data_IF_290811899243
#
_entry.id   IF_290811899243
#
_cell.length_a   1.000
_cell.length_b   1.000
_cell.length_c   1.000
_cell.angle_alpha   90.00
_cell.angle_beta   90.00
_cell.angle_gamma   90.00
#
_symmetry.space_group_name_H-M   'P 1'
#
loop_
_entity.id
_entity.type
_entity.pdbx_description
1 polymer ?
#
# COMPACT_ATOMS: atom_id res chain seq x y z
N UNK A 1 -16.00 -7.94 21.64
CA UNK A 1 -15.23 -6.72 21.72
C UNK A 1 -13.46 -6.89 21.34
N UNK A 2 -12.96 -8.23 21.48
CA UNK A 2 -12.01 -8.53 21.68
C UNK A 2 -11.63 -8.78 19.91
N UNK A 3 -12.10 -8.59 18.97
CA UNK A 3 -11.88 -8.53 17.61
C UNK A 3 -11.72 -7.24 16.52
N UNK A 4 -12.12 -6.37 17.50
CA UNK A 4 -12.26 -5.27 16.54
C UNK A 4 -10.62 -4.47 16.09
N UNK A 5 -10.96 -3.73 15.13
CA UNK A 5 -9.64 -3.20 14.26
C UNK A 5 -8.92 -2.34 15.03
N UNK A 6 -7.31 -1.91 15.12
CA UNK A 6 -6.63 -1.35 16.17
C UNK A 6 -6.20 -0.46 15.40
N UNK A 7 -6.15 0.79 15.51
CA UNK A 7 -4.83 1.95 15.27
C UNK A 7 -3.41 2.05 15.80
N UNK A 8 -2.64 1.71 15.97
CA UNK A 8 -1.52 2.40 16.53
C UNK A 8 -0.69 3.56 15.88
N UNK A 9 -0.40 4.60 16.46
CA UNK A 9 0.16 5.97 15.69
C UNK A 9 -0.96 6.22 14.54
N UNK A 10 -0.42 6.82 13.78
CA UNK A 10 -1.57 7.27 12.63
C UNK A 10 -1.07 7.32 11.41
N UNK A 11 -2.46 7.15 10.60
CA UNK A 11 -2.23 6.59 9.42
C UNK A 11 -2.96 8.17 8.12
N UNK A 12 -2.46 7.80 7.19
CA UNK A 12 -2.94 8.99 6.08
C UNK A 12 -4.34 8.30 5.32
N UNK A 13 -5.04 8.51 4.47
CA UNK A 13 -5.76 8.11 3.95
C UNK A 13 -6.08 9.25 2.67
N UNK A 14 -5.86 8.59 1.45
CA UNK A 14 -6.52 9.85 0.46
C UNK A 14 -7.84 9.16 0.21
N UNK A 15 -9.21 9.90 -0.12
CA UNK A 15 -10.31 9.89 -0.50
C UNK A 15 -10.61 10.72 -1.73
N UNK A 16 -10.84 10.17 -3.16
CA UNK A 16 -11.24 10.90 -4.08
C UNK A 16 -12.38 11.27 -4.07
N UNK A 17 -12.85 12.48 -4.46
CA UNK A 17 -14.50 12.93 -4.75
C UNK A 17 -14.33 13.84 -6.13
N UNK A 18 -15.19 13.50 -6.73
CA UNK A 18 -15.54 14.33 -8.23
C UNK A 18 -14.04 14.22 -8.61
N UNK A 19 -13.65 13.38 -9.14
CA UNK A 19 -11.90 13.43 -9.53
C UNK A 19 -10.51 14.33 -8.64
N UNK A 20 -10.81 14.66 -7.30
CA UNK A 20 -10.10 15.44 -6.78
C UNK A 20 -9.69 14.25 -4.81
N UNK A 21 -8.73 14.70 -5.15
CA UNK A 21 -8.13 14.28 -3.27
C UNK A 21 -8.80 14.88 -1.95
N UNK A 22 -9.25 14.34 -1.13
CA UNK A 22 -8.82 14.44 0.45
C UNK A 22 -8.04 14.08 0.79
N UNK A 23 -7.02 14.75 1.64
CA UNK A 23 -6.45 13.64 2.41
C UNK A 23 -6.75 13.83 3.80
N UNK A 24 -6.57 12.51 4.45
CA UNK A 24 -7.07 12.79 5.99
C UNK A 24 -6.23 11.79 7.14
N UNK A 25 -5.69 12.77 7.35
CA UNK A 25 -4.91 12.19 8.86
C UNK A 25 -5.73 12.18 9.81
N UNK A 26 -5.24 10.87 10.26
CA UNK A 26 -6.17 9.67 11.04
C UNK A 26 -5.48 9.17 12.25
N UNK A 27 -6.18 9.47 13.81
CA UNK A 27 -5.16 9.81 15.17
C UNK A 27 -5.87 8.04 15.52
N UNK A 28 -4.84 7.38 15.59
CA UNK A 28 -5.49 5.91 16.50
C UNK A 28 -4.51 5.85 18.03
N UNK A 29 -3.59 7.48 18.22
CA UNK A 29 -3.37 7.01 19.38
C UNK A 29 -4.47 8.15 20.31
N UNK A 30 -5.24 8.39 19.62
CA UNK A 30 -6.66 9.32 20.62
C UNK A 30 -7.77 8.56 20.17
N UNK A 31 -7.92 7.85 19.18
CA UNK A 31 -9.03 7.29 18.88
C UNK A 31 -8.58 6.07 17.91
N UNK A 32 -8.15 5.08 18.70
CA UNK A 32 -7.48 4.01 18.41
C UNK A 32 -8.85 2.60 17.78
N UNK A 33 -10.00 2.50 17.96
CA UNK A 33 -10.53 1.70 18.07
C UNK A 33 -11.71 2.69 16.61
N UNK A 34 -12.01 3.90 16.58
CA UNK A 34 -12.55 4.47 15.99
C UNK A 34 -12.02 4.85 14.46
N UNK A 35 -10.18 5.04 14.87
CA UNK A 35 -9.38 5.00 13.55
C UNK A 35 -9.05 3.85 13.22
N UNK A 36 -8.68 2.85 13.62
CA UNK A 36 -8.58 1.04 12.97
C UNK A 36 -9.64 0.90 12.55
N UNK A 37 -11.05 1.14 13.07
CA UNK A 37 -12.37 0.91 12.32
C UNK A 37 -11.91 1.41 10.82
N UNK A 38 -12.34 2.56 10.67
CA UNK A 38 -12.01 3.35 9.60
C UNK A 38 -11.27 3.08 8.74
N UNK A 39 -9.95 2.40 8.87
CA UNK A 39 -8.43 2.46 7.87
C UNK A 39 -8.91 1.07 7.95
N UNK A 40 -9.53 0.25 8.71
CA UNK A 40 -9.77 -1.29 8.38
C UNK A 40 -10.61 -1.39 7.31
N UNK A 41 -11.80 -0.14 6.97
CA UNK A 41 -13.02 -0.45 6.11
C UNK A 41 -11.94 0.02 4.98
N UNK A 42 -11.28 1.39 4.95
CA UNK A 42 -10.83 1.63 3.52
C UNK A 42 -9.70 0.79 2.89
N UNK A 43 -8.99 -0.13 3.35
CA UNK A 43 -7.70 -1.07 2.81
C UNK A 43 -8.89 -2.62 2.91
N UNK A 44 -10.64 -2.58 2.43
CA UNK A 44 -10.87 -3.30 2.22
C UNK A 44 -12.08 -2.71 0.97
N UNK A 45 -11.39 -1.36 0.65
CA UNK A 45 -12.30 -1.16 -0.51
C UNK A 45 -14.24 -0.51 0.03
N UNK A 46 -14.28 -0.51 1.23
CA UNK A 46 -15.35 -0.58 1.49
C UNK A 46 -16.30 0.65 1.38
N UNK A 47 -15.58 1.55 1.65
CA UNK A 47 -16.14 3.28 1.12
C UNK A 47 -15.95 3.79 -0.51
N UNK A 48 -15.79 2.54 -1.60
CA UNK A 48 -16.13 2.76 -2.96
C UNK A 48 -17.30 2.27 -3.81
N UNK A 49 -17.76 3.88 -4.21
CA UNK A 49 -18.95 4.15 -4.46
C UNK A 49 -19.65 4.17 -3.22
N UNK A 50 -19.69 4.66 -2.55
CA UNK A 50 -20.38 4.54 -1.25
C UNK A 50 -21.09 6.41 -1.30
N UNK A 51 -21.94 7.09 -1.22
CA UNK A 51 -22.25 8.53 -1.18
C UNK A 51 -22.25 9.22 -0.28
N UNK A 52 -22.24 10.49 -0.43
CA UNK A 52 -22.20 11.33 0.52
C UNK A 52 -23.95 11.78 0.71
N UNK A 53 -25.00 10.74 1.64
CA UNK A 53 -26.18 11.00 1.35
C UNK A 53 -26.73 11.64 2.68
N UNK A 54 -26.13 12.70 3.16
CA UNK A 54 -26.36 13.49 3.76
C UNK A 54 -25.36 15.18 3.90
N UNK A 55 -25.75 16.28 3.56
CA UNK A 55 -24.89 17.27 3.28
C UNK A 55 -26.07 18.65 3.70
N UNK A 56 -25.39 18.69 5.01
CA UNK A 56 -26.21 20.16 5.44
C UNK A 56 -25.34 21.43 5.96
N UNK A 57 -25.23 22.20 4.67
CA UNK A 57 -24.85 23.38 4.10
C UNK A 57 -25.86 24.85 4.87
N UNK A 58 -27.37 24.41 5.02
CA UNK A 58 -28.29 25.61 5.49
C UNK A 58 -29.10 25.65 6.63
N UNK A 59 -29.61 26.70 7.55
CA UNK A 59 -29.48 27.67 7.01
C UNK A 59 -27.45 28.11 7.42
N UNK A 60 -27.02 27.49 8.56
CA UNK A 60 -25.69 27.57 8.36
C UNK A 60 -25.25 26.52 8.17
N UNK A 61 -23.72 26.34 7.62
CA UNK A 61 -22.95 25.05 7.15
C UNK A 61 -22.61 24.16 8.57
N UNK A 62 -22.65 22.64 8.37
CA UNK A 62 -22.64 22.29 9.81
C UNK A 62 -21.81 20.75 8.94
N UNK A 63 -22.25 20.09 8.49
CA UNK A 63 -21.64 18.43 7.90
C UNK A 63 -22.26 18.17 6.73
N UNK A 64 -20.94 16.93 6.09
CA UNK A 64 -21.24 16.26 4.87
C UNK A 64 -20.69 14.54 5.41
N UNK A 65 -22.31 13.75 5.49
CA UNK A 65 -22.17 12.44 6.39
C UNK A 65 -21.96 11.75 4.86
N UNK A 66 -21.41 10.42 5.30
CA UNK A 66 -20.77 9.16 4.40
C UNK A 66 -21.13 7.94 5.40
N UNK A 67 -20.75 6.87 4.43
CA UNK A 67 -20.32 5.66 4.82
C UNK A 67 -21.55 4.34 5.08
N UNK A 68 -22.67 5.17 4.33
CA UNK A 68 -23.42 4.07 4.70
C UNK A 68 -23.76 2.96 3.22
N UNK A 69 -23.42 1.45 3.85
CA UNK A 69 -23.40 1.12 2.76
C UNK A 69 -24.59 0.36 1.78
N UNK A 70 -25.89 0.65 2.10
CA UNK A 70 -26.96 0.76 1.33
C UNK A 70 -26.95 1.85 0.35
N UNK A 71 -25.85 3.14 0.64
CA UNK A 71 -25.79 3.80 -0.59
C UNK A 71 -25.16 3.41 -1.88
N UNK A 72 -24.82 2.06 -2.04
CA UNK A 72 -24.33 1.66 -3.31
C UNK A 72 -25.53 1.14 -4.15
N UNK A 73 -26.49 0.68 -3.65
CA UNK A 73 -27.91 0.84 -4.43
C UNK A 73 -28.34 1.54 -4.90
N UNK A 74 -28.26 2.21 -5.88
CA UNK A 74 -28.90 3.46 -6.46
C UNK A 74 -30.25 3.77 -6.45
N UNK A 75 -31.16 2.63 -6.37
CA UNK A 75 -32.31 2.50 -6.27
C UNK A 75 -33.30 2.41 -4.61
N UNK A 76 -31.87 2.54 -3.40
CA UNK A 76 -32.34 2.69 -2.20
C UNK A 76 -33.00 3.47 -1.82
N UNK A 77 -33.82 4.09 -1.21
CA UNK A 77 -34.98 5.25 -0.78
C UNK A 77 -34.21 5.82 0.21
N UNK A 78 -33.46 6.78 -0.45
CA UNK A 78 -32.74 7.90 0.35
C UNK A 78 -33.53 8.55 1.34
N UNK A 79 -34.70 7.77 1.64
CA UNK A 79 -35.37 8.34 3.12
C UNK A 79 -35.12 7.61 4.47
N UNK A 80 -34.25 6.32 3.69
CA UNK A 80 -34.07 5.16 4.92
C UNK A 80 -32.38 5.11 5.03
N UNK A 81 -31.71 6.39 4.13
CA UNK A 81 -30.30 6.23 4.26
C UNK A 81 -30.09 6.80 5.64
N UNK A 82 -28.56 6.30 6.33
CA UNK A 82 -28.36 6.85 7.63
C UNK A 82 -28.84 5.73 8.88
N UNK A 83 -30.17 5.36 8.11
CA UNK A 83 -30.84 4.66 9.10
C UNK A 83 -30.43 2.90 9.38
N UNK A 84 -29.96 2.78 10.28
CA UNK A 84 -29.23 0.78 10.68
C UNK A 84 -27.67 1.01 10.96
N UNK A 85 -27.58 -0.47 11.72
CA UNK A 85 -26.45 -0.62 11.53
C UNK A 85 -25.74 -1.55 9.98
N UNK A 86 -24.55 -1.70 10.29
CA UNK A 86 -23.60 -2.34 9.20
C UNK A 86 -23.54 -3.65 9.85
N UNK A 87 -23.53 -4.46 8.68
CA UNK A 87 -22.87 -5.96 8.36
C UNK A 87 -22.07 -5.94 7.67
N UNK A 88 -20.91 -6.24 8.43
CA UNK A 88 -19.59 -6.48 7.88
C UNK A 88 -19.53 -7.55 7.12
N UNK A 89 -19.44 -7.77 5.66
CA UNK A 89 -19.66 -8.30 4.45
C UNK A 89 -18.64 -9.89 4.74
N UNK A 90 -17.17 -9.38 5.55
CA UNK A 90 -16.58 -10.41 5.38
C UNK A 90 -17.27 -11.19 6.87
N UNK A 91 -17.77 -10.89 7.77
CA UNK A 91 -18.09 -11.72 8.54
C UNK A 91 -19.37 -12.01 8.82
N UNK A 92 -20.33 -11.75 8.21
CA UNK A 92 -21.91 -11.67 8.37
C UNK A 92 -22.31 -10.92 9.52
N UNK A 93 -21.86 -10.32 10.55
CA UNK A 93 -22.21 -9.76 11.94
C UNK A 93 -22.66 -8.38 11.95
N UNK A 94 -23.34 -7.39 12.60
CA UNK A 94 -23.56 -6.47 12.70
C UNK A 94 -22.26 -5.87 13.83
N UNK A 95 -21.40 -4.89 13.27
CA UNK A 95 -20.07 -3.60 13.24
C UNK A 95 -20.80 -2.89 14.10
N UNK A 96 -20.05 -2.49 15.39
CA UNK A 96 -20.61 -1.62 16.40
C UNK A 96 -18.96 -1.42 17.02
N UNK A 97 -18.78 -0.27 16.97
CA UNK A 97 -17.56 0.24 17.55
C UNK A 97 -18.48 1.34 19.28
N UNK A 98 -17.91 0.86 19.97
CA UNK A 98 -18.27 1.63 21.73
C UNK A 98 -18.09 2.77 21.06
N UNK A 99 -17.89 3.96 21.87
CA UNK A 99 -18.00 5.61 21.48
C UNK A 99 -16.35 6.05 22.39
N UNK A 100 -15.28 6.15 21.78
CA UNK A 100 -14.36 6.29 22.34
C UNK A 100 -13.84 8.35 22.76
N UNK A 101 -14.61 8.24 23.33
CA UNK A 101 -14.53 9.95 23.79
C UNK A 101 -13.51 10.49 25.03
N UNK A 102 -12.15 10.39 25.04
CA UNK A 102 -12.11 10.65 26.35
C UNK A 102 -11.11 12.37 26.38
N UNK A 103 -12.68 13.44 27.08
CA UNK A 103 -12.37 14.38 27.66
C UNK A 103 -11.02 14.27 28.17
N UNK A 104 -10.57 14.76 28.70
CA UNK A 104 -9.28 15.18 29.69
C UNK A 104 -9.38 15.02 31.19
N UNK A 105 -9.22 13.77 31.52
CA UNK A 105 -9.41 12.83 33.30
C UNK A 105 -10.46 11.96 32.69
N UNK A 106 -11.73 12.04 32.30
CA UNK A 106 -12.94 11.06 31.55
C UNK A 106 -12.46 9.72 31.50
N UNK A 107 -13.01 8.78 32.69
CA UNK A 107 -12.83 7.23 31.94
C UNK A 107 -14.07 6.89 31.38
N UNK A 108 -14.96 7.53 31.15
CA UNK A 108 -15.96 7.17 30.34
C UNK A 108 -16.46 8.11 29.13
N UNK A 109 -17.32 7.62 28.44
CA UNK A 109 -18.13 8.62 27.31
C UNK A 109 -19.15 9.75 27.61
N UNK A 110 -19.14 10.45 27.34
CA UNK A 110 -20.07 11.71 27.73
C UNK A 110 -21.33 11.31 27.41
N UNK A 111 -22.76 11.55 27.67
CA UNK A 111 -23.80 10.84 27.12
C UNK A 111 -24.74 11.91 27.06
N UNK A 112 -24.55 12.86 26.08
CA UNK A 112 -25.94 13.64 25.97
C UNK A 112 -26.44 14.26 26.32
N UNK A 113 -24.99 15.14 26.50
CA UNK A 113 -25.00 16.04 27.65
C UNK A 113 -24.04 16.79 27.09
N UNK A 114 -23.67 18.59 27.30
CA UNK A 114 -22.70 19.14 26.94
C UNK A 114 -21.25 18.98 27.98
N UNK A 115 -20.11 19.72 27.39
CA UNK A 115 -18.94 19.71 28.78
C UNK A 115 -19.16 20.05 29.44
N UNK A 116 -19.95 21.52 29.51
CA UNK A 116 -20.49 22.21 30.86
C UNK A 116 -21.26 21.56 31.61
N UNK A 117 -22.71 20.87 30.67
CA UNK A 117 -23.52 19.80 31.91
C UNK A 117 -22.85 18.70 33.01
N UNK A 118 -21.72 18.33 32.20
CA UNK A 118 -20.97 17.28 32.98
C UNK A 118 -20.05 17.53 33.44
N UNK A 119 -19.43 18.98 34.21
CA UNK A 119 -18.88 19.90 34.77
C UNK A 119 -17.87 19.53 34.37
N UNK A 120 -17.48 19.61 32.61
CA UNK A 120 -15.57 19.34 32.27
C UNK A 120 -15.71 20.89 31.50
N UNK A 121 -14.27 21.25 32.05
CA UNK A 121 -14.13 22.72 31.83
C UNK A 121 -12.56 22.37 31.32
N UNK A 122 -12.22 21.50 30.64
CA UNK A 122 -11.25 21.08 29.55
C UNK A 122 -11.66 20.72 28.01
N UNK A 123 -11.29 21.04 27.01
CA UNK A 123 -11.94 20.67 25.84
C UNK A 123 -11.37 19.25 25.63
N UNK A 124 -12.13 18.28 24.55
CA UNK A 124 -11.25 16.94 24.25
C UNK A 124 -10.26 17.01 23.57
N UNK A 125 -9.48 16.40 23.51
CA UNK A 125 -8.65 16.26 22.53
C UNK A 125 -8.36 16.26 21.20
N UNK A 126 -9.11 15.86 20.87
CA UNK A 126 -10.00 16.01 19.76
C UNK A 126 -11.35 16.38 19.40
N UNK A 127 -11.52 17.69 18.69
CA UNK A 127 -12.76 18.50 18.39
C UNK A 127 -13.48 18.32 17.64
N UNK A 128 -14.45 18.86 17.56
CA UNK A 128 -15.46 18.84 15.79
C UNK A 128 -15.22 20.43 15.52
N UNK A 129 -13.99 20.42 15.43
CA UNK A 129 -13.93 21.87 14.59
C UNK A 129 -13.53 21.84 12.90
N UNK A 130 -13.84 22.76 12.33
CA UNK A 130 -13.77 22.89 10.55
C UNK A 130 -12.89 21.95 10.29
N UNK A 131 -13.02 21.09 9.36
CA UNK A 131 -12.33 19.67 8.45
C UNK A 131 -11.62 18.43 9.21
N UNK A 132 -12.43 18.42 10.84
CA UNK A 132 -12.18 17.22 11.38
C UNK A 132 -13.27 16.10 11.02
N UNK A 133 -12.99 14.91 11.10
CA UNK A 133 -13.76 13.64 10.49
C UNK A 133 -13.88 12.68 11.68
N UNK A 134 -15.16 12.52 12.05
CA UNK A 134 -16.29 11.74 13.72
C UNK A 134 -17.21 11.25 12.89
N UNK A 135 -17.46 9.33 13.60
CA UNK A 135 -17.78 8.27 13.36
C UNK A 135 -18.99 9.15 13.82
N UNK A 136 -20.30 8.97 12.68
CA UNK A 136 -21.42 9.30 12.97
C UNK A 136 -22.35 7.80 14.10
N UNK A 137 -23.16 8.31 14.32
CA UNK A 137 -24.16 7.12 15.26
C UNK A 137 -25.75 7.66 15.66
N UNK A 138 -26.51 6.41 15.55
CA UNK A 138 -27.97 6.94 16.28
C UNK A 138 -28.13 7.32 17.86
N UNK A 139 -28.71 7.09 18.09
CA UNK A 139 -28.65 8.24 20.14
C UNK A 139 -28.30 6.96 20.76
N UNK A 140 -28.78 5.60 20.07
CA UNK A 140 -27.63 4.50 20.95
C UNK A 140 -25.78 4.94 21.08
N UNK A 141 -24.88 5.01 22.11
CA UNK A 141 -23.50 5.25 21.78
C UNK A 141 -22.85 4.28 21.13
N UNK A 142 -23.32 3.36 21.76
CA UNK A 142 -22.84 2.09 20.69
C UNK A 142 -23.04 1.66 19.65
N UNK A 143 -23.81 2.69 18.34
CA UNK A 143 -23.87 2.31 16.79
C UNK A 143 -23.28 2.84 15.93
N UNK A 144 -22.00 3.61 16.46
CA UNK A 144 -21.09 3.81 15.92
C UNK A 144 -20.61 2.49 15.19
N UNK A 145 -20.03 2.83 13.42
CA UNK A 145 -20.20 1.46 12.77
C UNK A 145 -19.59 2.18 11.38
N UNK A 146 -19.81 2.39 9.97
CA UNK A 146 -18.86 2.09 8.99
C UNK A 146 -19.54 3.86 8.57
N UNK A 147 -20.30 4.47 9.06
CA UNK A 147 -20.71 6.10 8.63
C UNK A 147 -19.89 7.07 9.63
N UNK A 148 -19.52 8.19 8.71
CA UNK A 148 -18.93 8.87 9.10
C UNK A 148 -19.28 10.42 8.89
N UNK A 149 -18.58 11.56 9.55
CA UNK A 149 -18.88 13.09 8.74
C UNK A 149 -17.61 13.76 8.91
N UNK A 150 -17.78 14.79 8.12
CA UNK A 150 -16.99 15.96 7.97
C UNK A 150 -17.53 17.19 8.51
N UNK A 151 -16.64 17.83 9.48
CA UNK A 151 -17.09 19.69 9.99
C UNK A 151 -16.81 20.14 8.93
N UNK A 152 -17.73 21.08 8.38
CA UNK A 152 -17.94 22.40 7.35
C UNK A 152 -17.70 23.00 8.18
N UNK A 153 -17.96 23.48 9.85
CA UNK A 153 -17.73 24.71 10.24
C UNK A 153 -17.87 23.80 11.97
N UNK A 154 -17.28 25.08 12.86
CA UNK A 154 -17.25 24.39 14.50
C UNK A 154 -18.26 24.12 15.07
N UNK A 155 -18.44 22.86 15.37
CA UNK A 155 -19.55 22.19 15.74
C UNK A 155 -18.94 21.68 17.14
N UNK A 156 -18.82 22.30 18.42
CA UNK A 156 -18.18 22.33 19.29
C UNK A 156 -19.99 21.50 20.55
N UNK A 157 -20.96 21.67 20.14
CA UNK A 157 -21.86 21.18 20.80
C UNK A 157 -21.59 19.31 20.67
N UNK A 158 -21.31 18.89 19.95
CA UNK A 158 -20.57 17.24 19.69
C UNK A 158 -19.57 16.82 20.18
N UNK A 159 -18.95 17.85 20.94
CA UNK A 159 -17.86 17.04 21.64
C UNK A 159 -18.14 16.49 22.88
N UNK A 160 -17.50 15.45 23.24
CA UNK A 160 -18.35 14.73 24.25
C UNK A 160 -19.08 13.62 23.43
N UNK A 161 -19.52 14.10 22.51
CA UNK A 161 -20.71 12.80 22.07
C UNK A 161 -20.50 12.34 20.73
N UNK A 162 -19.92 12.86 20.11
CA UNK A 162 -19.26 12.02 19.02
C UNK A 162 -17.57 12.07 18.44
N UNK A 163 -17.57 10.73 17.93
CA UNK A 163 -15.68 10.33 18.22
C UNK A 163 -15.10 11.04 17.20
N UNK A 164 -14.35 12.18 17.25
CA UNK A 164 -13.86 12.81 16.24
C UNK A 164 -12.54 11.54 16.06
N UNK A 165 -11.95 11.06 14.94
CA UNK A 165 -10.76 9.96 14.55
C UNK A 165 -9.49 11.03 13.75
N UNK A 166 -9.88 12.24 13.21
CA UNK A 166 -9.28 12.49 12.22
C UNK A 166 -8.74 13.70 11.55
N UNK A 167 -8.26 14.31 10.76
CA UNK A 167 -8.52 15.66 10.20
C UNK A 167 -8.40 15.64 8.92
N UNK A 168 -8.90 16.69 7.87
CA UNK A 168 -8.55 16.70 6.84
C UNK A 168 -7.77 18.08 6.58
N UNK A 169 -6.11 17.38 6.16
CA UNK A 169 -5.04 18.03 6.23
C UNK A 169 -4.91 18.92 4.60
N UNK A 170 -5.58 18.22 3.73
CA UNK A 170 -5.76 18.46 2.37
C UNK A 170 -6.36 18.91 1.35
N UNK A 171 -7.61 19.35 0.67
CA UNK A 171 -8.76 18.98 -0.24
C UNK A 171 -9.31 19.56 0.86
N UNK A 172 -10.04 20.17 1.56
CA UNK A 172 -11.10 21.09 2.14
C UNK A 172 -11.68 21.89 1.73
N UNK A 173 -11.29 22.41 0.26
CA UNK A 173 -12.17 23.25 -0.83
C UNK A 173 -13.08 22.37 -1.39
N UNK A 174 -12.20 20.86 -1.83
CA UNK A 174 -13.32 19.88 -2.16
C UNK A 174 -14.44 19.04 -1.52
N UNK A 175 -14.18 19.36 -0.04
CA UNK A 175 -14.88 18.98 1.14
C UNK A 175 -16.40 19.98 0.90
N UNK A 176 -15.70 21.29 0.90
CA UNK A 176 -16.69 22.23 0.90
C UNK A 176 -17.45 22.20 -0.50
N UNK A 177 -17.05 21.63 -1.42
CA UNK A 177 -18.01 21.49 -2.63
C UNK A 177 -19.15 20.37 -2.63
N UNK A 178 -19.10 19.26 -2.06
CA UNK A 178 -19.52 17.91 -1.94
C UNK A 178 -20.84 18.56 -1.90
N UNK A 179 -21.70 17.83 -2.99
CA UNK A 179 -23.44 17.78 -2.88
C UNK A 179 -23.98 16.18 -2.55
N UNK A 180 -25.12 16.91 -1.90
CA UNK A 180 -25.53 15.50 -1.80
C UNK A 180 -25.85 14.79 -2.80
N UNK A 181 -25.01 12.91 -2.96
CA UNK A 181 -25.66 12.15 -3.52
C UNK A 181 -24.03 12.15 -4.54
N UNK A 182 -22.91 12.89 -4.10
CA UNK A 182 -21.84 12.75 -4.60
C UNK A 182 -20.99 11.66 -4.21
N UNK A 183 -19.97 10.74 -4.76
CA UNK A 183 -19.77 9.80 -4.43
C UNK A 183 -18.04 9.60 -4.12
N UNK A 184 -17.71 8.84 -3.25
CA UNK A 184 -16.43 8.19 -3.10
C UNK A 184 -16.35 7.60 -4.08
N UNK A 185 -14.92 8.01 -4.79
CA UNK A 185 -14.46 7.49 -5.96
C UNK A 185 -13.87 6.13 -5.72
N UNK A 186 -13.58 6.20 -4.72
CA UNK A 186 -11.73 5.27 -4.11
C UNK A 186 -11.04 5.77 -2.62
N UNK A 187 -11.08 5.39 -1.81
CA UNK A 187 -10.01 5.79 -0.59
C UNK A 187 -9.08 4.54 -0.55
N UNK A 188 -8.03 5.21 -0.19
CA UNK A 188 -6.69 4.02 0.02
C UNK A 188 -6.10 4.28 1.13
N UNK A 189 -5.35 3.58 2.04
CA UNK A 189 -4.61 4.55 2.90
C UNK A 189 -3.16 4.37 2.64
N UNK A 190 -2.32 5.51 2.04
CA UNK A 190 -0.93 5.69 2.16
C UNK A 190 0.16 6.18 2.64
N UNK A 191 -0.36 6.30 3.58
CA UNK A 191 0.76 6.39 4.87
C UNK A 191 0.86 5.67 6.25
N UNK A 192 1.34 5.51 7.30
CA UNK A 192 1.20 4.69 8.25
C UNK A 192 1.38 3.57 8.81
N UNK A 193 1.69 2.52 10.02
CA UNK A 193 1.93 1.22 10.13
C UNK A 193 0.18 0.49 10.69
N UNK A 194 -0.22 -0.12 8.95
CA UNK A 194 -1.65 -0.86 9.97
C UNK A 194 -1.02 -2.19 10.34
N UNK A 195 -1.38 -2.52 11.96
CA UNK A 195 -0.79 -3.77 12.27
C UNK A 195 -1.44 -5.23 11.74
N UNK A 196 -2.74 -4.67 11.03
CA UNK A 196 -3.39 -5.82 10.38
C UNK A 196 -2.60 -6.51 8.81
N UNK A 197 -1.19 -6.34 8.48
CA UNK A 197 -0.85 -6.34 7.18
C UNK A 197 -0.20 -6.93 7.59
N UNK A 198 0.18 -8.49 7.03
CA UNK A 198 0.85 -9.37 7.16
C UNK A 198 1.15 -10.19 5.72
N UNK A 199 2.34 -10.39 6.14
CA UNK A 199 2.97 -11.25 4.84
C UNK A 199 3.75 -12.34 5.24
N UNK A 200 3.66 -13.57 4.39
CA UNK A 200 4.60 -15.02 4.38
C UNK A 200 5.67 -14.50 3.78
N UNK A 201 6.10 -13.43 3.12
CA UNK A 201 7.44 -13.19 2.54
C UNK A 201 8.02 -12.34 2.94
N UNK A 202 7.28 -10.91 3.36
CA UNK A 202 8.09 -9.65 3.65
C UNK A 202 7.77 -9.66 5.08
N UNK A 203 8.20 -10.10 6.26
CA UNK A 203 8.55 -10.54 7.75
C UNK A 203 8.70 -8.87 8.82
N UNK A 204 9.27 -8.12 8.14
CA UNK A 204 9.37 -6.51 8.33
C UNK A 204 8.03 -6.39 8.24
N UNK A 205 7.59 -5.65 9.20
CA UNK A 205 6.44 -5.02 9.16
C UNK A 205 6.01 -3.36 8.74
N UNK A 206 7.45 -2.94 8.79
CA UNK A 206 7.56 -1.28 8.75
C UNK A 206 8.05 -1.49 6.89
N UNK A 207 8.38 -2.75 6.45
CA UNK A 207 9.06 -2.68 5.14
C UNK A 207 7.68 -2.87 4.19
N UNK A 208 6.77 -3.83 4.87
CA UNK A 208 5.73 -4.62 4.25
C UNK A 208 4.92 -2.88 4.31
N UNK A 209 4.74 -2.30 4.90
CA UNK A 209 3.30 -1.08 5.57
C UNK A 209 4.02 -0.19 4.45
N UNK A 210 5.26 -0.04 4.21
CA UNK A 210 5.73 1.16 3.23
C UNK A 210 5.32 0.66 1.59
N UNK A 211 5.83 -0.44 1.40
CA UNK A 211 5.36 -1.23 0.32
C UNK A 211 3.93 -1.20 -0.27
N UNK A 212 2.97 -1.48 1.07
CA UNK A 212 1.52 -1.65 0.25
C UNK A 212 1.20 -0.31 0.11
N UNK A 213 1.31 1.22 1.13
CA UNK A 213 1.67 2.33 1.18
C UNK A 213 1.71 2.87 -0.03
N UNK A 214 2.95 2.82 -0.75
CA UNK A 214 3.19 2.90 -2.15
C UNK A 214 2.47 2.20 -3.28
N UNK A 215 2.01 1.31 -3.18
CA UNK A 215 0.58 0.42 -4.17
C UNK A 215 -0.75 1.30 -4.16
N UNK A 216 -0.81 1.68 -2.92
CA UNK A 216 -2.28 1.98 -2.84
C UNK A 216 -2.23 3.69 -2.73
N UNK A 217 -1.16 4.44 -3.19
CA UNK A 217 -1.03 5.52 -3.18
C UNK A 217 -1.33 6.05 -4.88
N UNK A 218 -0.51 4.60 -5.33
CA UNK A 218 -0.49 4.60 -7.32
C UNK A 218 -2.08 4.22 -7.78
N UNK A 219 -2.92 3.48 -7.18
CA UNK A 219 -3.90 2.24 -7.54
C UNK A 219 -4.93 3.62 -7.43
N UNK A 220 -5.16 5.11 -6.41
CA UNK A 220 -6.12 5.88 -6.73
C UNK A 220 -6.05 7.09 -8.31
N UNK A 221 -7.32 7.34 -8.62
CA UNK A 221 -7.61 7.71 -9.60
C UNK A 221 -7.51 9.43 -9.76
N UNK A 222 -5.81 9.06 -9.78
CA UNK A 222 -5.32 11.04 -9.68
C UNK A 222 -4.72 11.19 -11.02
N UNK A 223 -4.54 12.62 -11.41
CA UNK A 223 -4.03 13.05 -12.43
C UNK A 223 -2.42 12.50 -12.38
N UNK A 224 -2.17 12.36 -13.58
CA UNK A 224 -0.85 11.58 -14.51
C UNK A 224 -0.24 12.76 -14.82
N UNK A 225 1.13 12.79 -14.38
CA UNK A 225 1.95 13.87 -15.08
C UNK A 225 2.58 12.89 -16.46
N UNK A 226 2.06 13.04 -17.48
CA UNK A 226 2.54 13.09 -19.12
C UNK A 226 3.49 14.10 -19.72
N UNK A 227 5.26 13.85 -19.26
CA UNK A 227 6.00 14.53 -19.77
C UNK A 227 5.84 14.59 -21.21
N UNK A 228 5.37 14.93 -22.01
CA UNK A 228 5.25 15.85 -23.48
C UNK A 228 6.81 16.31 -23.48
N UNK A 229 8.12 15.59 -23.59
CA UNK A 229 8.90 16.28 -24.34
C UNK A 229 9.38 16.20 -25.76
N UNK A 230 9.48 16.79 -26.36
CA UNK A 230 9.75 17.05 -28.03
C UNK A 230 11.54 17.85 -28.46
N UNK A 231 11.84 17.34 -27.46
CA UNK A 231 13.55 17.84 -27.61
C UNK A 231 14.32 16.65 -28.00
N UNK A 232 15.43 16.90 -28.43
CA UNK A 232 16.06 15.98 -28.95
C UNK A 232 17.17 15.16 -27.99
N UNK A 233 17.44 15.06 -26.61
CA UNK A 233 18.48 14.77 -25.81
C UNK A 233 17.47 14.23 -24.62
N UNK A 234 16.29 13.78 -25.37
CA UNK A 234 15.76 12.72 -24.36
C UNK A 234 16.06 12.24 -23.04
N UNK A 235 15.94 13.90 -21.87
CA UNK A 235 16.24 13.87 -20.60
C UNK A 235 15.18 14.28 -19.83
N UNK A 236 14.80 13.67 -18.57
CA UNK A 236 13.89 13.94 -17.53
C UNK A 236 14.62 13.83 -16.48
N UNK A 237 14.46 15.03 -15.52
CA UNK A 237 14.72 15.23 -14.15
C UNK A 237 13.57 15.95 -13.48
N UNK A 238 13.43 15.00 -12.50
CA UNK A 238 12.49 15.14 -11.17
C UNK A 238 12.74 16.37 -10.27
N UNK A 239 11.91 16.95 -9.68
CA UNK A 239 11.92 18.02 -8.60
C UNK A 239 10.90 17.46 -7.66
N UNK A 240 11.36 18.03 -5.83
CA UNK A 240 10.49 17.47 -5.00
C UNK A 240 8.99 17.94 -5.38
N UNK A 241 8.93 18.96 -6.08
CA UNK A 241 7.59 20.19 -6.25
C UNK A 241 6.93 19.12 -7.39
N UNK A 242 7.76 18.42 -8.58
CA UNK A 242 6.85 17.61 -9.23
C UNK A 242 6.42 16.49 -9.03
N UNK A 243 7.26 15.41 -8.01
CA UNK A 243 6.36 14.16 -7.70
C UNK A 243 5.90 14.69 -6.33
N UNK A 244 5.75 14.95 -5.43
CA UNK A 244 4.34 15.88 -5.36
C UNK A 244 2.92 16.14 -5.74
N UNK A 245 3.63 16.76 -7.18
CA UNK A 245 2.73 17.62 -8.15
C UNK A 245 1.75 16.09 -8.95
N UNK A 246 2.29 15.28 -8.72
CA UNK A 246 2.20 13.66 -9.56
C UNK A 246 1.85 12.65 -8.50
N UNK A 247 1.42 12.35 -7.47
CA UNK A 247 1.33 11.33 -6.91
C UNK A 247 1.21 9.72 -7.17
N UNK A 248 0.31 9.75 -8.65
CA UNK A 248 0.20 8.50 -9.27
C UNK A 248 1.40 8.35 -9.94
N UNK A 249 2.26 9.06 -10.46
CA UNK A 249 3.13 8.89 -11.03
C UNK A 249 3.72 9.79 -12.45
N UNK A 250 5.21 9.71 -12.74
CA UNK A 250 5.41 10.73 -13.72
C UNK A 250 5.31 9.72 -15.32
N UNK A 251 5.36 9.83 -16.36
CA UNK A 251 5.03 8.93 -17.12
C UNK A 251 5.62 9.53 -18.78
N UNK A 252 6.99 9.00 -18.42
CA UNK A 252 8.37 9.37 -19.28
C UNK A 252 7.41 8.95 -20.84
N UNK A 253 8.37 9.84 -22.13
CA UNK A 253 7.43 9.90 -23.46
C UNK A 253 7.88 8.47 -24.20
N UNK A 254 8.04 8.45 -25.30
CA UNK A 254 8.72 7.19 -25.86
C UNK A 254 10.06 7.46 -26.68
N UNK A 255 10.35 6.51 -26.60
CA UNK A 255 12.16 6.55 -26.92
C UNK A 255 12.89 6.29 -25.62
N UNK A 256 14.23 6.61 -26.25
CA UNK A 256 15.18 5.93 -25.18
C UNK A 256 15.50 7.13 -24.66
N UNK A 257 14.84 6.96 -22.68
CA UNK A 257 15.10 8.35 -21.73
C UNK A 257 15.98 8.43 -20.84
N UNK A 258 16.66 9.52 -20.61
CA UNK A 258 17.45 9.31 -19.25
C UNK A 258 16.81 10.41 -18.22
N UNK A 259 16.57 9.10 -17.46
CA UNK A 259 15.33 9.82 -16.62
C UNK A 259 16.80 9.95 -14.88
N UNK A 260 16.23 11.18 -14.77
CA UNK A 260 16.77 10.86 -12.67
C UNK A 260 15.34 11.28 -12.21
N UNK A 261 15.61 10.69 -10.57
CA UNK A 261 14.56 11.50 -10.00
C UNK A 261 15.16 12.55 -9.12
N UNK A 262 14.27 12.28 -8.23
CA UNK A 262 14.39 13.77 -7.13
C UNK A 262 15.04 13.17 -5.29
N UNK A 263 14.83 14.20 -4.33
CA UNK A 263 15.63 13.86 -2.96
C UNK A 263 14.61 13.27 -2.43
N UNK A 264 13.38 13.25 -2.79
CA UNK A 264 11.87 12.37 -1.77
C UNK A 264 11.56 11.19 -3.04
N UNK A 265 10.56 10.17 -2.35
CA UNK A 265 10.03 9.43 -2.84
C UNK A 265 9.38 10.10 -4.22
N UNK A 266 9.77 8.91 -5.40
CA UNK A 266 9.29 9.02 -6.64
C UNK A 266 8.51 7.80 -7.63
N UNK A 267 7.57 8.44 -8.63
CA UNK A 267 6.61 7.12 -9.02
C UNK A 267 7.25 7.48 -10.31
N UNK A 268 8.01 6.34 -10.94
CA UNK A 268 8.55 7.12 -12.62
C UNK A 268 7.66 5.85 -13.28
N UNK A 269 7.92 6.04 -15.01
CA UNK A 269 7.59 5.12 -15.82
C UNK A 269 7.96 5.33 -16.94
N UNK A 270 8.85 4.42 -17.45
CA UNK A 270 9.68 4.73 -18.73
C UNK A 270 9.01 4.28 -19.72
N UNK A 271 8.07 3.78 -19.94
CA UNK A 271 7.52 3.85 -21.14
C UNK A 271 7.67 2.68 -22.21
N UNK A 272 8.32 3.25 -23.38
CA UNK A 272 8.71 2.67 -24.22
C UNK A 272 10.08 2.97 -24.86
N UNK A 273 11.41 2.20 -25.07
CA UNK A 273 12.46 2.32 -25.41
C UNK A 273 13.48 1.82 -24.31
N UNK A 274 14.75 1.92 -24.53
CA UNK A 274 16.04 1.60 -23.95
C UNK A 274 15.86 2.97 -22.94
N UNK A 275 15.36 2.37 -21.51
CA UNK A 275 15.75 3.60 -20.66
C UNK A 275 16.70 3.75 -19.93
N UNK A 276 17.55 4.94 -19.55
CA UNK A 276 18.10 4.71 -18.09
C UNK A 276 17.44 5.62 -16.93
N UNK A 277 16.99 4.87 -16.28
CA UNK A 277 16.39 5.61 -14.92
C UNK A 277 16.95 5.27 -13.42
N UNK A 278 17.21 6.21 -12.73
CA UNK A 278 17.94 6.66 -11.42
C UNK A 278 16.82 7.25 -10.66
N UNK A 279 16.48 6.66 -9.61
CA UNK A 279 15.64 6.92 -8.61
C UNK A 279 16.43 8.04 -7.52
N UNK A 280 17.50 8.39 -7.35
CA UNK A 280 18.23 9.08 -6.32
C UNK A 280 17.67 8.74 -4.78
N UNK A 281 17.25 9.50 -4.53
CA UNK A 281 16.96 9.38 -2.72
C UNK A 281 15.73 8.96 -2.41
N UNK A 282 15.17 8.32 -1.71
CA UNK A 282 13.46 8.11 -1.37
C UNK A 282 13.36 6.79 -1.87
N UNK A 283 12.00 6.39 -0.97
CA UNK A 283 11.43 5.20 -1.15
C UNK A 283 10.80 5.25 -3.26
N UNK A 284 11.28 5.09 -3.88
CA UNK A 284 10.86 5.36 -5.32
C UNK A 284 10.19 3.88 -5.82
N UNK A 285 9.28 4.26 -6.83
CA UNK A 285 8.52 3.45 -7.61
C UNK A 285 8.66 3.33 -8.89
N UNK A 286 9.91 2.26 -9.54
CA UNK A 286 10.35 2.77 -10.87
C UNK A 286 9.84 1.40 -11.79
N UNK A 287 9.08 1.79 -12.48
CA UNK A 287 9.16 0.89 -13.92
C UNK A 287 9.86 1.41 -14.95
N UNK A 288 10.27 0.17 -15.74
CA UNK A 288 11.35 0.20 -16.74
C UNK A 288 10.33 0.60 -18.13
N UNK A 289 9.77 -0.39 -18.30
CA UNK A 289 8.55 -0.22 -19.41
C UNK A 289 8.60 -1.29 -20.37
N UNK A 290 9.30 -1.08 -21.75
CA UNK A 290 9.05 -1.91 -22.60
C UNK A 290 10.56 -2.02 -23.39
N UNK A 291 11.58 -2.59 -23.87
CA UNK A 291 12.71 -2.58 -24.42
C UNK A 291 13.46 -2.87 -22.95
N UNK A 292 15.01 -2.70 -23.58
CA UNK A 292 15.41 -2.82 -22.76
C UNK A 292 16.27 -1.86 -21.45
N UNK A 293 15.99 -1.77 -20.14
CA UNK A 293 15.97 -1.02 -19.18
C UNK A 293 17.45 -0.67 -18.50
N UNK A 294 17.88 0.19 -17.98
CA UNK A 294 18.77 -0.05 -17.28
C UNK A 294 17.91 1.29 -16.12
N UNK A 295 17.92 0.35 -14.72
CA UNK A 295 16.93 1.11 -13.56
C UNK A 295 18.19 1.12 -12.65
N UNK A 296 17.97 2.03 -11.22
CA UNK A 296 18.56 1.88 -10.07
C UNK A 296 18.36 2.40 -9.53
N UNK A 297 17.59 2.15 -8.10
CA UNK A 297 16.79 2.71 -7.27
C UNK A 297 17.24 3.79 -6.49
N UNK A 298 18.62 3.56 -5.69
CA UNK A 298 19.53 4.86 -5.75
C UNK A 298 19.49 4.57 -3.57
N UNK A 299 19.22 5.87 -3.08
CA UNK A 299 19.06 5.47 -1.54
C UNK A 299 17.86 5.77 -0.95
N UNK A 300 17.33 4.35 -0.74
CA UNK A 300 15.60 3.82 -0.04
C UNK A 300 15.65 2.57 -0.08
N UNK A 301 14.28 2.44 0.13
CA UNK A 301 13.46 1.30 0.08
C UNK A 301 12.50 1.29 -0.94
N UNK A 302 13.46 0.75 -1.99
CA UNK A 302 12.72 0.91 -3.59
C UNK A 302 11.93 0.26 -4.09
N UNK A 303 10.97 0.20 -4.66
CA UNK A 303 10.30 -0.92 -5.81
C UNK A 303 10.78 -0.91 -6.68
N UNK A 304 11.20 -1.30 -7.94
CA UNK A 304 11.47 -1.73 -9.27
C UNK A 304 11.26 -2.58 -10.14
N UNK A 305 11.05 -2.65 -11.05
CA UNK A 305 10.10 -3.16 -11.92
C UNK A 305 10.15 -3.02 -13.32
N UNK A 306 11.46 -4.22 -14.35
CA UNK A 306 12.20 -3.55 -15.62
C UNK A 306 10.55 -3.96 -16.76
N UNK A 307 9.43 -4.84 -16.33
CA UNK A 307 8.94 -5.44 -17.29
C UNK A 307 8.81 -5.89 -18.32
N UNK A 308 9.57 -5.42 -19.37
CA UNK A 308 9.32 -6.13 -20.77
C UNK A 308 10.81 -6.09 -21.12
N UNK A 309 11.88 -6.81 -21.73
CA UNK A 309 13.14 -6.68 -22.12
C UNK A 309 14.18 -6.88 -21.51
N UNK A 310 15.44 -7.28 -21.90
CA UNK A 310 16.52 -7.46 -21.37
C UNK A 310 16.86 -6.49 -20.27
N UNK A 311 16.44 -6.31 -18.95
CA UNK A 311 16.78 -5.21 -18.25
C UNK A 311 17.68 -5.62 -17.05
N UNK A 312 18.70 -4.46 -16.76
CA UNK A 312 19.37 -4.51 -15.73
C UNK A 312 19.17 -3.49 -14.94
N UNK A 313 18.85 -4.00 -13.69
CA UNK A 313 18.38 -3.38 -12.49
C UNK A 313 19.38 -3.28 -11.23
N UNK A 314 19.82 -2.37 -10.67
CA UNK A 314 20.33 -2.40 -9.44
C UNK A 314 19.33 -1.40 -7.72
N UNK A 315 18.94 -2.15 -6.66
CA UNK A 315 18.53 -1.67 -5.98
C UNK A 315 18.96 -0.05 -5.28
N UNK A 316 20.37 -0.67 -4.85
CA UNK A 316 20.79 0.57 -4.38
C UNK A 316 21.01 0.38 -2.90
N UNK A 317 21.36 0.98 -1.65
CA UNK A 317 21.09 1.34 -0.22
C UNK A 317 19.56 1.14 0.02
N UNK A 318 19.68 0.33 1.13
CA UNK A 318 18.03 0.04 1.87
C UNK A 318 17.37 -1.27 1.50
N UNK A 319 16.32 -1.57 2.01
CA UNK A 319 15.79 -2.81 1.51
C UNK A 319 14.90 -2.79 0.74
N UNK A 320 15.21 -2.98 -0.59
CA UNK A 320 14.64 -2.93 -2.00
C UNK A 320 13.68 -4.36 -2.77
N UNK A 321 12.98 -3.76 -3.29
CA UNK A 321 11.77 -5.06 -4.25
C UNK A 321 12.21 -4.55 -5.29
N UNK A 322 12.54 -5.86 -6.31
CA UNK A 322 13.25 -6.25 -7.26
C UNK A 322 12.56 -6.58 -8.12
N UNK A 323 12.12 -7.00 -9.75
CA UNK A 323 11.40 -7.33 -10.32
C UNK A 323 11.99 -7.40 -11.76
N UNK A 324 12.61 -8.45 -12.30
CA UNK A 324 12.70 -8.31 -13.55
C UNK A 324 11.85 -7.99 -14.80
N UNK A 325 11.17 -9.35 -14.79
CA UNK A 325 9.83 -8.96 -15.44
C UNK A 325 10.04 -10.21 -16.73
N UNK A 326 10.06 -9.63 -17.79
CA UNK A 326 10.09 -10.47 -19.39
C UNK A 326 11.34 -11.13 -19.91
N UNK A 327 11.67 -11.83 -20.47
CA UNK A 327 13.50 -11.78 -20.74
C UNK A 327 14.03 -12.42 -20.05
N UNK A 328 15.68 -12.07 -20.69
CA UNK A 328 16.51 -12.53 -19.17
C UNK A 328 17.77 -11.26 -18.77
N UNK A 329 16.79 -10.89 -17.35
CA UNK A 329 17.43 -9.94 -16.62
C UNK A 329 18.93 -10.00 -15.56
N UNK A 330 19.36 -8.86 -15.28
CA UNK A 330 20.53 -9.03 -14.21
C UNK A 330 19.82 -7.78 -13.13
N UNK A 331 19.69 -8.35 -12.04
CA UNK A 331 19.39 -7.60 -10.90
C UNK A 331 20.17 -7.79 -9.68
N UNK A 332 20.61 -6.62 -9.11
CA UNK A 332 21.31 -6.78 -8.48
C UNK A 332 20.66 -5.82 -7.20
N UNK A 333 20.38 -6.76 -5.78
CA UNK A 333 20.00 -5.65 -4.43
C UNK A 333 20.43 -4.94 -4.18
N UNK A 334 22.15 -5.13 -3.96
CA UNK A 334 23.27 -4.08 -3.63
C UNK A 334 23.19 -4.27 -2.13
N UNK A 335 22.84 -3.18 -1.18
CA UNK A 335 23.06 -3.07 -0.32
C UNK A 335 21.78 -2.68 1.15
N UNK A 336 21.29 -4.38 1.53
CA UNK A 336 20.17 -3.87 1.81
C UNK A 336 19.37 -5.46 2.76
N UNK A 337 18.15 -5.18 2.94
CA UNK A 337 17.78 -6.94 3.00
C UNK A 337 16.52 -6.92 1.69
N UNK A 338 17.41 -7.39 0.60
CA UNK A 338 16.41 -7.19 -0.56
C UNK A 338 15.51 -8.52 -0.99
N UNK A 339 14.39 -8.25 -1.90
CA UNK A 339 13.57 -9.52 -2.41
C UNK A 339 13.64 -9.21 -4.18
N UNK A 340 14.28 -10.30 -4.69
CA UNK A 340 14.58 -10.27 -6.14
C UNK A 340 13.25 -11.21 -6.64
N UNK A 341 12.90 -11.29 -7.54
CA UNK A 341 12.19 -11.36 -8.53
C UNK A 341 12.65 -11.42 -10.04
N UNK A 342 13.25 -12.59 -10.55
CA UNK A 342 13.11 -12.75 -12.18
C UNK A 342 12.06 -12.77 -12.64
N UNK A 343 10.90 -13.60 -12.80
CA UNK A 343 9.94 -13.67 -13.23
C UNK A 343 10.15 -14.52 -14.90
N UNK A 344 9.91 -14.15 -15.63
CA UNK A 344 9.88 -14.78 -16.92
C UNK A 344 11.30 -14.77 -17.75
N UNK A 345 11.89 -15.26 -17.34
CA UNK A 345 13.34 -15.38 -17.93
C UNK A 345 14.48 -16.86 -17.59
N UNK A 346 15.39 -16.62 -18.35
CA UNK A 346 17.05 -16.89 -17.36
C UNK A 346 17.61 -15.88 -16.85
N UNK A 347 17.35 -15.46 -15.44
CA UNK A 347 17.53 -14.20 -14.68
C UNK A 347 18.80 -14.44 -14.23
N UNK A 348 20.12 -13.76 -13.88
CA UNK A 348 20.83 -13.49 -12.89
C UNK A 348 20.26 -12.70 -11.84
N UNK A 349 20.37 -12.68 -10.86
CA UNK A 349 20.21 -12.20 -9.08
C UNK A 349 21.51 -12.65 -8.17
N UNK A 350 21.71 -11.60 -7.98
CA UNK A 350 22.68 -10.94 -6.49
C UNK A 350 22.22 -10.72 -5.93
N UNK A 351 22.13 -10.92 -4.87
CA UNK A 351 21.45 -10.23 -3.41
C UNK A 351 22.46 -8.88 -3.27
N UNK A 352 23.54 -8.91 -2.89
CA UNK A 352 24.82 -7.61 -2.76
C UNK A 352 24.98 -8.34 -0.46
N UNK A 353 24.72 -7.36 -0.50
CA UNK A 353 25.36 -7.25 1.58
C UNK A 353 23.90 -7.17 2.02
N UNK A 354 23.78 -8.07 2.62
CA UNK A 354 22.45 -8.23 3.89
C UNK A 354 21.56 -9.73 3.99
N UNK A 355 20.27 -9.45 4.34
CA UNK A 355 19.75 -11.19 3.88
C UNK A 355 18.59 -10.98 3.09
N UNK A 356 18.99 -11.43 1.96
CA UNK A 356 18.39 -11.31 1.01
C UNK A 356 17.20 -12.84 0.62
N UNK A 357 16.61 -12.24 -0.05
CA UNK A 357 15.34 -13.28 -0.62
C UNK A 357 15.19 -13.03 -2.17
N UNK A 358 16.11 -14.65 -2.32
CA UNK A 358 15.64 -14.75 -3.73
C UNK A 358 14.34 -15.87 -4.50
N UNK A 359 13.44 -15.42 -5.35
CA UNK A 359 12.14 -15.90 -5.49
C UNK A 359 12.58 -16.49 -6.78
N UNK A 360 11.92 -17.82 -6.48
CA UNK A 360 11.99 -18.99 -7.49
C UNK A 360 10.59 -19.45 -7.88
N UNK A 361 10.65 -19.30 -9.22
CA UNK A 361 8.98 -19.57 -9.61
C UNK A 361 8.79 -20.60 -10.34
N UNK A 362 7.59 -21.44 -9.62
CA UNK A 362 7.10 -23.17 -10.22
C UNK A 362 6.38 -22.88 -11.39
N UNK A 363 5.46 -21.83 -11.58
CA UNK A 363 4.25 -21.61 -12.51
C UNK A 363 4.60 -21.51 -14.01
N UNK A 364 6.01 -20.85 -14.39
CA UNK A 364 6.05 -20.10 -15.73
C UNK A 364 6.98 -21.36 -16.52
N UNK A 365 7.97 -21.96 -16.09
CA UNK A 365 8.76 -22.70 -16.82
C UNK A 365 8.55 -24.42 -16.16
N UNK A 366 6.94 -24.98 -16.68
CA UNK A 366 6.71 -26.47 -16.24
C UNK A 366 7.13 -27.05 -17.21
N UNK A 367 8.54 -27.78 -16.84
CA UNK A 367 9.49 -29.25 -18.08
C UNK A 367 10.35 -28.35 -17.95
N UNK A 368 11.09 -27.48 -17.70
CA UNK A 368 12.18 -27.11 -18.29
C UNK A 368 13.45 -27.94 -17.62
N UNK A 369 14.09 -28.63 -18.46
CA UNK A 369 15.31 -29.53 -19.06
C UNK A 369 16.27 -28.69 -19.43
N UNK A 370 16.57 -27.74 -19.41
CA UNK A 370 17.64 -26.59 -19.81
C UNK A 370 17.91 -26.01 -18.78
N UNK A 371 18.78 -26.23 -18.25
CA UNK A 371 19.48 -25.31 -17.28
C UNK A 371 20.38 -23.74 -17.63
N UNK A 372 20.10 -23.61 -18.96
CA UNK A 372 20.11 -22.30 -19.51
C UNK A 372 19.01 -21.13 -19.41
N UNK A 373 18.24 -21.82 -19.13
CA UNK A 373 16.49 -21.62 -19.17
C UNK A 373 15.99 -21.64 -17.55
N UNK A 374 16.69 -21.22 -16.64
CA UNK A 374 16.56 -21.67 -15.28
C UNK A 374 17.09 -20.26 -14.62
N UNK A 375 16.40 -19.73 -13.61
CA UNK A 375 17.23 -18.77 -12.66
C UNK A 375 18.24 -19.06 -12.20
N UNK A 376 19.50 -17.90 -12.19
CA UNK A 376 20.99 -18.18 -11.78
C UNK A 376 20.75 -17.10 -10.11
N UNK A 377 20.86 -17.58 -9.05
CA UNK A 377 21.84 -17.18 -7.62
C UNK A 377 23.32 -16.98 -7.65
N UNK A 378 23.79 -15.76 -7.71
CA UNK A 378 25.15 -15.55 -7.82
C UNK A 378 25.75 -15.32 -6.65
N UNK A 379 25.51 -14.73 -5.74
CA UNK A 379 25.90 -15.09 -4.47
C UNK A 379 25.37 -15.06 -3.37
N UNK A 380 24.17 -15.95 -3.18
CA UNK A 380 23.94 -16.45 -1.58
C UNK A 380 24.68 -16.89 -1.11
N UNK A 381 24.64 -16.24 0.07
CA UNK A 381 24.78 -16.25 1.63
C UNK A 381 24.05 -16.81 2.75
N UNK A 382 23.79 -17.83 3.21
CA UNK A 382 23.11 -18.43 4.24
C UNK A 382 23.87 -17.97 5.53
N UNK A 383 24.83 -17.62 5.73
CA UNK A 383 25.52 -16.46 6.90
C UNK A 383 24.87 -15.03 7.00
N UNK A 384 25.04 -14.63 5.85
CA UNK A 384 23.86 -13.23 6.22
C UNK A 384 23.03 -13.08 6.40
N UNK A 385 22.10 -14.18 5.84
CA UNK A 385 20.28 -14.33 6.01
C UNK A 385 19.81 -14.87 4.85
N UNK A 386 20.21 -14.95 3.64
CA UNK A 386 20.01 -15.06 2.39
C UNK A 386 18.39 -16.39 2.71
N UNK A 387 17.61 -16.41 2.06
CA UNK A 387 16.44 -17.18 1.71
C UNK A 387 16.52 -17.53 0.13
N UNK A 388 15.99 -18.48 -0.04
CA UNK A 388 15.38 -19.00 -1.37
C UNK A 388 13.72 -18.98 -0.85
N UNK A 389 12.96 -18.07 -1.77
CA UNK A 389 11.32 -18.46 -1.80
C UNK A 389 11.11 -18.99 -3.35
N UNK A 390 10.97 -20.43 -2.70
CA UNK A 390 10.11 -21.53 -3.23
C UNK A 390 8.84 -20.96 -4.17
N UNK A 391 8.16 -20.87 -5.10
CA UNK A 391 6.32 -20.31 -5.27
C UNK A 391 5.99 -21.72 -5.87
N UNK A 392 5.17 -22.33 -4.92
CA UNK A 392 3.85 -23.63 -6.00
C UNK A 392 3.40 -23.53 -5.43
N UNK A 393 2.62 -24.64 -5.39
CA UNK A 393 1.67 -26.18 -4.78
C UNK A 393 2.57 -27.36 -4.23
N UNK A 394 4.31 -27.05 -3.93
CA UNK A 394 4.74 -28.14 -3.88
C UNK A 394 5.15 -28.03 -1.67
N UNK A 395 5.71 -28.84 -1.63
CA UNK A 395 6.08 -29.13 -0.24
C UNK A 395 8.01 -29.07 -0.50
N UNK A 396 8.68 -28.39 0.72
CA UNK A 396 9.81 -29.04 0.74
C UNK A 396 10.42 -30.59 0.53
N UNK A 397 9.79 -31.48 0.95
CA UNK A 397 9.94 -32.63 0.92
C UNK A 397 9.68 -32.89 -0.52
N UNK A 398 9.56 -32.36 -1.86
CA UNK A 398 9.27 -32.98 -3.16
C UNK A 398 10.46 -32.24 -3.53
N UNK A 399 11.53 -31.38 -3.05
CA UNK A 399 12.89 -30.59 -3.62
C UNK A 399 13.56 -31.74 -3.71
N UNK A 400 14.63 -31.42 -4.44
CA UNK A 400 16.20 -31.96 -4.43
C UNK A 400 17.01 -30.87 -4.61
N UNK A 401 18.44 -30.95 -4.39
CA UNK A 401 19.71 -30.43 -3.87
C UNK A 401 20.82 -30.99 -4.46
N UNK A 402 20.91 -30.95 -5.89
CA UNK A 402 22.08 -31.80 -6.35
C UNK A 402 23.32 -30.63 -7.16
N UNK A 403 24.32 -30.95 -6.56
CA UNK A 403 26.06 -30.33 -6.82
C UNK A 403 26.18 -30.91 -7.98
N UNK A 404 26.76 -29.83 -9.00
CA UNK A 404 27.17 -29.93 -10.35
C UNK A 404 28.88 -29.23 -9.70
N UNK A 405 29.78 -29.51 -9.80
CA UNK A 405 30.94 -28.91 -9.71
C UNK A 405 30.97 -28.17 -8.54
N UNK A 406 30.69 -26.61 -8.83
CA UNK A 406 30.90 -25.96 -6.96
C UNK A 406 29.02 -25.42 -6.92
N UNK A 407 28.16 -25.20 -8.06
CA UNK A 407 27.31 -24.94 -7.95
C UNK A 407 25.81 -25.73 -7.34
N UNK A 408 25.37 -25.50 -6.90
CA UNK A 408 23.65 -26.77 -6.23
C UNK A 408 22.63 -25.77 -7.29
N UNK A 409 22.51 -27.29 -7.64
CA UNK A 409 20.77 -27.35 -8.93
C UNK A 409 19.94 -27.69 -8.14
N UNK A 410 18.27 -26.90 -8.09
CA UNK A 410 17.45 -27.22 -7.35
C UNK A 410 16.54 -27.81 -8.26
N UNK A 411 15.87 -28.74 -7.71
CA UNK A 411 14.78 -29.61 -8.72
C UNK A 411 13.85 -29.90 -7.86
N UNK A 412 12.67 -29.86 -8.69
CA UNK A 412 10.92 -30.33 -8.00
C UNK A 412 11.14 -32.21 -8.05
N UNK A 413 9.87 -32.78 -8.02
CA UNK A 413 10.23 -34.46 -8.21
C UNK A 413 9.79 -35.30 -9.22
N UNK A 414 9.33 -34.03 -10.15
CA UNK A 414 9.43 -34.46 -11.81
C UNK A 414 10.67 -34.60 -12.23
N UNK A 415 11.82 -34.14 -11.45
CA UNK A 415 12.88 -34.09 -11.93
C UNK A 415 13.03 -32.25 -12.87
N UNK A 416 12.31 -31.63 -12.50
CA UNK A 416 11.99 -30.21 -13.68
C UNK A 416 12.97 -29.08 -12.69
N UNK A 417 14.36 -28.38 -13.34
CA UNK A 417 14.93 -27.33 -12.86
C UNK A 417 13.92 -26.23 -12.52
N UNK A 418 14.34 -25.79 -10.85
CA UNK A 418 13.60 -24.51 -10.43
C UNK A 418 15.03 -23.36 -10.77
N UNK A 419 16.18 -23.66 -10.10
CA UNK A 419 16.69 -22.32 -10.27
C UNK A 419 18.47 -23.46 -10.19
N UNK A 420 19.34 -22.34 -10.02
CA UNK A 420 21.17 -22.46 -9.67
C UNK A 420 21.73 -21.54 -8.83
N UNK A 421 22.19 -21.93 -7.95
CA UNK A 421 22.72 -21.23 -6.49
C UNK A 421 24.24 -21.69 -6.93
N UNK A 422 25.11 -20.31 -7.07
CA UNK A 422 26.37 -20.47 -7.45
C UNK A 422 27.30 -20.67 -6.45
N UNK A 423 28.30 -21.93 -6.56
CA UNK A 423 29.58 -21.60 -5.80
C UNK A 423 29.33 -21.80 -3.49
N UNK A 424 27.80 -22.63 -4.16
CA UNK A 424 26.96 -22.87 -2.63
C UNK A 424 26.97 -24.43 -1.98
N UNK A 425 26.95 -25.03 -1.71
CA UNK A 425 26.67 -26.40 -1.26
C UNK A 425 25.58 -26.79 -0.82
N UNK A 426 24.88 -27.84 -1.12
CA UNK A 426 23.63 -28.24 -1.36
C UNK A 426 22.84 -28.12 0.05
N UNK A 427 23.22 -28.15 1.25
CA UNK A 427 23.04 -28.39 2.64
C UNK A 427 22.76 -26.98 3.42
N UNK A 428 23.37 -26.05 2.95
CA UNK A 428 22.92 -24.73 3.17
C UNK A 428 22.04 -23.73 2.32
N UNK A 429 21.92 -24.23 1.03
CA UNK A 429 20.85 -23.93 0.61
C UNK A 429 19.31 -24.56 0.90
N UNK A 430 19.24 -25.62 0.96
CA UNK A 430 18.26 -26.34 1.76
C UNK A 430 17.82 -25.98 2.82
N UNK A 431 18.45 -25.50 3.68
CA UNK A 431 18.35 -25.54 5.25
C UNK A 431 17.35 -23.31 4.98
N UNK A 432 18.21 -23.07 3.47
CA UNK A 432 17.40 -21.74 3.72
C UNK A 432 16.32 -21.45 2.79
N UNK A 433 15.73 -22.74 2.13
CA UNK A 433 14.24 -22.63 1.41
C UNK A 433 13.10 -22.56 2.08
N UNK A 434 12.13 -21.69 1.85
CA UNK A 434 10.77 -21.59 2.39
C UNK A 434 10.06 -21.82 0.91
N UNK A 435 9.03 -22.09 1.38
CA UNK A 435 7.88 -22.66 0.05
C UNK A 435 6.91 -21.27 0.36
N UNK A 436 6.24 -21.18 -0.65
CA UNK A 436 5.34 -20.17 -0.34
C UNK A 436 3.94 -20.75 -1.44
N UNK A 437 2.97 -20.24 -1.03
CA UNK A 437 1.39 -21.09 -1.43
C UNK A 437 1.50 -19.63 -2.44
N UNK A 438 0.88 -19.95 -3.99
CA UNK A 438 0.57 -18.70 -4.89
C UNK A 438 -0.41 -17.73 -4.34
N UNK A 439 -0.96 -18.20 -3.66
CA UNK A 439 -1.86 -16.97 -3.18
C UNK A 439 -1.31 -15.95 -2.02
N UNK A 440 -0.61 -16.00 -1.26
CA UNK A 440 0.68 -15.55 -0.78
C UNK A 440 1.61 -14.55 -1.67
N UNK A 441 1.54 -14.91 -2.90
CA UNK A 441 2.50 -13.64 -3.41
C UNK A 441 0.53 -13.11 -4.17
N UNK A 442 -0.22 -12.68 -4.28
CA UNK A 442 -0.76 -11.73 -4.88
C UNK A 442 -1.23 -10.89 -4.35
N UNK A 443 -0.57 -11.54 -2.58
CA UNK A 443 -0.58 -9.39 -1.84
C UNK A 443 0.39 -8.95 -1.90
N UNK A 444 0.99 -9.24 -2.51
CA UNK A 444 3.03 -8.89 -2.07
C UNK A 444 3.25 -8.27 -3.42
N UNK A 445 3.22 -8.56 -4.63
CA UNK A 445 3.09 -8.34 -5.77
C UNK A 445 2.24 -7.52 -6.73
N UNK A 446 0.61 -7.58 -6.49
CA UNK A 446 -0.49 -7.17 -7.44
C UNK A 446 -0.72 -8.23 -8.37
#
# INVERSE_FOLDING_TARGET
>A
MEDLPVLTGSAVAIMVVNGQPIIIQVDGDNAPITAGNFVDLVERDFYDGISFHRVVRQPDPFVVQAGDPNSLDPNFPPAQLGSGGFIDPATGQERTIPLEIKPQGATEPILGQTLEQAGITVPPVLQNTVGTIAMARTNDPNTASSQFFINLSDSDFLDGNYAVFGEVIQGFDVVDQIQQGDRIQDAEVVDGIIPGRESSLIADSLLLNNFINRINLRSLPLEFLVTRDFDADNTVALTPEISQQAPSGVFVGGGNDSVTGSEIDDVINGNQGNDTITGEAGNDYIFGGQDNDLINGGDGNDILNGNRGLDTISGGNGDDFIRGGQENDVLNGDAGNDYLIGDLGSDTMTGGAGADTFMLRLDESVGVRDFNAVDRIADFNAGEGDRIAIVGDISTSQLSFNIVRQDTYIFNRNGDFLGIVQNVLPDAVQNSVIVLSPNDLGLTIG
#
